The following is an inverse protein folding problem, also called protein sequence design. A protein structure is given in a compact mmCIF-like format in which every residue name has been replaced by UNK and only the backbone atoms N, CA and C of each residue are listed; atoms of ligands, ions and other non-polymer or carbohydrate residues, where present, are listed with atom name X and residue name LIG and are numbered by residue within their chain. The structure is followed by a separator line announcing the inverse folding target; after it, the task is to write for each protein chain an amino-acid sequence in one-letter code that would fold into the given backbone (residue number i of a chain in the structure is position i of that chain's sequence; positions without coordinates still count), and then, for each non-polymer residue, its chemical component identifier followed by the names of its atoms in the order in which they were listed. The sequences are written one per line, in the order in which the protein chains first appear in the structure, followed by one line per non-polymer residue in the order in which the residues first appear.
data_IF_156025573973
#
_entry.id   IF_156025573973
#
_cell.length_a   1.000
_cell.length_b   1.000
_cell.length_c   1.000
_cell.angle_alpha   90.00
_cell.angle_beta   90.00
_cell.angle_gamma   90.00
#
_symmetry.space_group_name_H-M   'P 1'
#
loop_
_entity.id
_entity.type
_entity.pdbx_description
1 polymer ?
#
# COMPACT_ATOMS: atom_id res chain seq x y z
N UNK A 1 14.46 -1.03 -20.31
CA UNK A 1 13.35 -0.09 -20.77
C UNK A 1 12.37 0.42 -19.20
N UNK A 2 13.10 1.19 -18.89
CA UNK A 2 12.57 2.22 -17.72
C UNK A 2 11.72 2.98 -17.98
N UNK A 3 10.14 3.08 -17.66
CA UNK A 3 9.53 3.64 -18.07
C UNK A 3 9.08 5.13 -17.71
N UNK A 4 9.00 4.73 -16.01
CA UNK A 4 8.76 5.90 -14.93
C UNK A 4 10.34 6.09 -14.72
N UNK A 5 11.12 6.93 -15.10
CA UNK A 5 12.72 7.38 -14.87
C UNK A 5 11.74 8.61 -13.22
N UNK A 6 12.50 8.41 -12.50
CA UNK A 6 12.86 9.28 -11.29
C UNK A 6 13.39 10.05 -11.21
N UNK A 7 13.56 11.56 -10.38
CA UNK A 7 13.90 12.94 -10.76
C UNK A 7 15.11 12.58 -10.76
N UNK A 8 15.58 11.03 -9.21
CA UNK A 8 17.08 11.08 -8.67
C UNK A 8 18.19 10.43 -10.05
N UNK A 9 17.28 10.22 -11.03
CA UNK A 9 18.20 9.02 -12.25
C UNK A 9 17.78 10.50 -13.22
N UNK A 10 17.53 11.37 -13.08
CA UNK A 10 17.86 12.61 -14.72
C UNK A 10 16.29 12.35 -15.17
N UNK A 11 15.39 11.78 -15.04
CA UNK A 11 13.96 11.22 -15.08
C UNK A 11 12.94 12.23 -14.59
N UNK A 12 11.36 12.50 -15.36
CA UNK A 12 11.12 13.66 -15.21
C UNK A 12 9.41 13.00 -13.96
N UNK A 13 9.31 11.99 -13.63
CA UNK A 13 8.87 11.24 -12.40
C UNK A 13 9.42 11.61 -10.82
N UNK A 14 8.09 12.18 -10.16
CA UNK A 14 8.22 12.42 -8.59
C UNK A 14 7.62 11.30 -8.14
N UNK A 15 8.46 10.26 -7.14
CA UNK A 15 7.59 9.39 -6.89
C UNK A 15 6.90 10.26 -5.59
N UNK A 16 5.32 9.69 -5.23
CA UNK A 16 4.34 10.10 -4.52
C UNK A 16 4.33 9.68 -2.80
N UNK A 17 5.87 9.77 -3.02
CA UNK A 17 5.58 9.28 -1.06
C UNK A 17 4.56 8.46 -0.24
N UNK A 18 3.74 7.77 -0.69
CA UNK A 18 2.49 7.44 0.20
C UNK A 18 3.12 6.03 0.92
N UNK A 19 3.96 5.41 0.62
CA UNK A 19 4.69 4.61 1.25
C UNK A 19 5.53 5.01 2.68
N UNK A 20 6.19 5.70 2.54
CA UNK A 20 6.81 6.42 3.40
C UNK A 20 6.36 7.29 4.29
N UNK A 21 4.80 7.47 4.55
CA UNK A 21 3.86 8.54 5.38
C UNK A 21 3.89 7.73 6.21
N UNK A 22 3.95 8.54 8.00
CA UNK A 22 3.39 7.37 8.67
C UNK A 22 2.12 6.87 8.88
N UNK A 23 0.77 7.47 8.39
CA UNK A 23 -0.10 6.57 8.15
C UNK A 23 -0.24 5.69 7.10
N UNK A 24 0.77 5.52 6.43
CA UNK A 24 0.48 4.64 4.97
C UNK A 24 0.25 2.76 5.63
N UNK A 25 1.08 3.28 7.20
CA UNK A 25 1.48 1.67 7.62
C UNK A 25 -0.25 1.14 7.98
N UNK A 26 -0.86 2.06 8.35
CA UNK A 26 -2.40 1.67 9.20
C UNK A 26 -3.06 1.27 7.92
N UNK A 27 -3.11 1.84 6.87
CA UNK A 27 -3.76 1.71 5.46
C UNK A 27 -3.25 0.16 4.58
N UNK A 28 -2.15 -0.32 5.06
CA UNK A 28 -1.51 -1.52 4.28
C UNK A 28 -1.89 -2.35 5.02
N UNK A 29 -1.75 -2.35 7.37
CA UNK A 29 -2.43 -3.10 7.73
C UNK A 29 -4.30 -3.32 7.71
N UNK A 30 -4.87 -2.60 7.57
CA UNK A 30 -6.35 -2.57 7.10
C UNK A 30 -6.20 -3.34 6.18
N UNK A 31 -5.62 -3.34 4.99
CA UNK A 31 -5.92 -3.55 3.73
C UNK A 31 -5.62 -5.37 3.74
N UNK A 32 -4.77 -5.42 4.54
CA UNK A 32 -4.06 -6.75 4.85
C UNK A 32 -5.22 -7.87 5.49
N UNK A 33 -5.62 -6.99 6.77
CA UNK A 33 -6.92 -7.37 7.54
C UNK A 33 -8.03 -7.67 6.81
N UNK A 34 -8.27 -6.64 6.10
CA UNK A 34 -9.30 -7.04 4.90
C UNK A 34 -9.62 -7.91 4.26
N UNK A 35 -8.50 -7.98 3.64
CA UNK A 35 -8.25 -9.15 2.35
C UNK A 35 -8.21 -10.77 2.56
N UNK A 36 -7.33 -10.37 3.75
CA UNK A 36 -7.38 -11.75 4.84
C UNK A 36 -9.04 -12.40 5.85
N UNK A 37 -9.66 -11.22 5.84
CA UNK A 37 -11.22 -11.49 6.33
C UNK A 37 -12.18 -11.97 5.05
N UNK A 38 -11.92 -11.29 4.19
CA UNK A 38 -12.55 -11.56 3.07
C UNK A 38 -12.00 -12.64 2.23
N UNK A 39 -11.09 -13.31 2.11
CA UNK A 39 -10.39 -15.03 2.01
C UNK A 39 -10.77 -16.12 3.14
N UNK A 40 -11.22 -15.53 4.48
CA UNK A 40 -11.54 -16.51 5.96
C UNK A 40 -12.56 -15.45 6.66
N UNK A 41 -13.51 -15.38 6.31
CA UNK A 41 -14.40 -15.00 7.01
C UNK A 41 -15.33 -15.57 8.20
N UNK A 42 -14.32 -17.07 8.68
CA UNK A 42 -14.58 -17.50 10.31
C UNK A 42 -13.35 -16.38 11.02
N UNK A 43 -13.11 -15.51 10.50
CA UNK A 43 -12.13 -14.59 11.14
C UNK A 43 -13.09 -13.60 11.26
N UNK A 44 -14.10 -13.19 10.80
CA UNK A 44 -15.20 -11.90 11.51
C UNK A 44 -15.62 -12.31 12.92
N UNK A 45 -15.26 -11.04 13.41
CA UNK A 45 -15.96 -11.62 15.23
C UNK A 45 -17.87 -11.96 15.13
N UNK A 46 -18.52 -12.64 15.80
CA UNK A 46 -19.66 -13.12 15.83
C UNK A 46 -20.41 -11.85 16.82
N UNK A 47 -20.91 -11.61 16.66
CA UNK A 47 -22.27 -10.26 17.11
C UNK A 47 -22.77 -11.04 18.79
#
# INVERSE_FOLDING_TARGET
ITVLETVQNGGWYQPNGLFLLAPSAFFIIGLLIWALRSWKPEQQEKE
#
